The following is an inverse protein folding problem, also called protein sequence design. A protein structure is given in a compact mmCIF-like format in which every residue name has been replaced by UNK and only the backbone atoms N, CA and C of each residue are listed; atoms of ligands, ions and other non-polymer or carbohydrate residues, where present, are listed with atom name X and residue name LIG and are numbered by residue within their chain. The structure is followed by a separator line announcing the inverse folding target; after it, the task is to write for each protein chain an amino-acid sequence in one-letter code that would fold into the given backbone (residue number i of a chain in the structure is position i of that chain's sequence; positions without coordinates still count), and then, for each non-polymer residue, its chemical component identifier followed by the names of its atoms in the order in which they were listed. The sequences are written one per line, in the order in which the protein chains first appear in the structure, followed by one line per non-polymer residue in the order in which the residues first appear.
data_IF_184819487811
#
_entry.id   IF_184819487811
#
_cell.length_a   1.000
_cell.length_b   1.000
_cell.length_c   1.000
_cell.angle_alpha   90.00
_cell.angle_beta   90.00
_cell.angle_gamma   90.00
#
_symmetry.space_group_name_H-M   'P 1'
#
loop_
_entity.id
_entity.type
_entity.pdbx_description
1 polymer ?
#
# COMPACT_ATOMS: atom_id res chain seq x y z
N UNK A 1 4.66 -17.06 8.72
CA UNK A 1 5.53 -16.68 7.73
C UNK A 1 4.88 -15.25 7.76
N UNK A 2 6.18 -14.09 7.97
CA UNK A 2 5.80 -12.56 8.02
C UNK A 2 6.08 -11.99 6.16
N UNK A 3 4.98 -11.52 5.63
CA UNK A 3 4.99 -11.42 4.62
C UNK A 3 5.04 -9.41 4.38
N UNK A 4 4.92 -9.09 3.60
CA UNK A 4 5.51 -8.07 3.53
C UNK A 4 5.58 -7.49 1.70
N UNK A 5 5.12 -6.38 1.73
CA UNK A 5 5.85 -5.86 0.36
C UNK A 5 5.95 -4.16 0.10
N UNK A 6 6.86 -3.55 -0.67
CA UNK A 6 6.98 -2.34 -0.56
C UNK A 6 6.67 -1.69 -1.82
N UNK A 7 6.10 -0.72 -1.78
CA UNK A 7 5.26 0.30 -3.21
C UNK A 7 5.84 1.34 -3.32
N UNK A 8 6.36 1.49 -4.76
CA UNK A 8 6.81 2.46 -5.27
C UNK A 8 5.99 3.76 -5.97
N UNK A 9 5.84 4.90 -6.17
CA UNK A 9 5.57 5.61 -6.86
C UNK A 9 5.25 5.41 -8.00
N UNK A 10 3.94 5.37 -8.99
CA UNK A 10 3.96 5.07 -10.27
C UNK A 10 4.39 3.62 -10.64
N UNK A 11 4.52 2.77 -9.71
CA UNK A 11 4.70 1.07 -10.15
C UNK A 11 3.32 0.78 -9.81
N UNK A 12 3.12 -0.57 -10.61
CA UNK A 12 1.92 -1.58 -9.98
C UNK A 12 2.69 -2.75 -9.70
N UNK A 13 2.29 -3.53 -8.66
CA UNK A 13 2.97 -4.83 -8.71
C UNK A 13 1.79 -5.94 -8.17
N UNK A 14 1.71 -6.30 -9.28
CA UNK A 14 0.56 -7.50 -9.72
C UNK A 14 1.22 -8.77 -9.12
N UNK A 15 0.16 -9.30 -8.37
CA UNK A 15 0.36 -11.07 -8.16
C UNK A 15 -0.43 -11.69 -8.25
N UNK A 16 -0.42 -13.07 -8.56
CA UNK A 16 -1.59 -14.33 -7.89
C UNK A 16 -1.26 -15.21 -6.53
N UNK A 17 -1.96 -14.78 -5.41
CA UNK A 17 -1.48 -15.19 -4.25
C UNK A 17 -1.89 -16.66 -4.18
N UNK A 18 -1.05 -17.23 -3.84
CA UNK A 18 -0.34 -18.72 -3.29
C UNK A 18 -1.14 -19.06 -2.04
N UNK A 19 -1.09 -18.43 -1.26
CA UNK A 19 -1.37 -18.60 0.03
C UNK A 19 -2.74 -17.52 0.24
N UNK A 20 -3.30 -17.85 1.75
CA UNK A 20 -4.24 -16.74 2.31
C UNK A 20 -2.96 -16.03 3.15
N UNK A 21 -3.43 -14.56 2.84
CA UNK A 21 -2.45 -13.71 3.18
C UNK A 21 -3.38 -12.63 4.53
N UNK A 22 -3.32 -12.45 5.26
CA UNK A 22 -3.65 -10.70 5.84
C UNK A 22 -2.89 -9.61 5.96
N UNK A 23 -3.68 -8.70 5.34
CA UNK A 23 -2.54 -7.24 5.20
C UNK A 23 -3.37 -6.80 6.28
N UNK A 24 -1.95 -6.84 7.63
CA UNK A 24 -2.49 -6.17 8.91
C UNK A 24 -2.16 -4.75 9.25
N UNK A 25 -1.22 -4.40 8.36
CA UNK A 25 -0.58 -2.90 8.30
C UNK A 25 -0.22 -1.99 7.23
N UNK A 26 -0.48 -1.22 6.70
CA UNK A 26 0.43 0.01 6.16
C UNK A 26 1.37 0.77 6.89
N UNK A 27 2.63 1.33 5.95
CA UNK A 27 3.18 2.32 6.58
C UNK A 27 3.58 2.79 5.33
N UNK A 28 4.24 4.41 5.69
CA UNK A 28 4.88 5.33 4.93
C UNK A 28 6.22 5.38 5.44
N UNK A 29 7.20 5.35 4.40
CA UNK A 29 8.53 5.23 4.82
C UNK A 29 8.97 6.45 5.05
N UNK A 30 9.79 7.13 6.30
CA UNK A 30 10.44 8.09 6.85
C UNK A 30 10.88 9.13 7.12
N UNK A 31 11.89 8.05 6.16
CA UNK A 31 14.06 8.13 6.66
C UNK A 31 14.08 9.17 5.77
N UNK A 32 14.75 10.19 6.53
CA UNK A 32 15.47 11.29 5.93
C UNK A 32 16.23 11.06 4.05
N UNK A 33 16.71 9.31 4.29
CA UNK A 33 17.37 9.52 2.99
C UNK A 33 16.38 8.83 2.11
N UNK A 34 15.46 8.59 1.94
CA UNK A 34 14.36 8.10 0.90
C UNK A 34 13.65 9.52 0.02
N UNK A 35 13.99 10.77 0.61
CA UNK A 35 13.60 11.90 0.83
C UNK A 35 12.63 12.64 1.49
N UNK A 36 12.99 13.52 1.99
CA UNK A 36 11.81 14.53 3.08
C UNK A 36 11.34 15.76 1.83
N UNK A 37 10.29 15.57 1.21
CA UNK A 37 9.25 16.65 0.95
C UNK A 37 8.55 17.43 2.32
N UNK A 38 8.92 18.49 2.31
CA UNK A 38 8.18 19.75 2.87
C UNK A 38 7.34 20.16 2.81
N UNK A 39 6.29 19.48 1.75
CA UNK A 39 4.75 20.08 1.82
C UNK A 39 3.80 18.66 2.40
N UNK A 40 2.78 18.82 2.93
CA UNK A 40 2.23 17.68 3.83
C UNK A 40 1.45 16.92 2.85
N UNK A 41 2.24 16.07 2.35
CA UNK A 41 2.39 14.87 1.25
C UNK A 41 1.36 13.63 2.14
N UNK A 42 0.06 12.97 0.93
CA UNK A 42 -0.62 12.11 1.58
C UNK A 42 -0.12 10.85 0.59
N UNK A 43 -0.30 9.68 0.58
CA UNK A 43 -0.14 8.61 -0.44
C UNK A 43 -1.74 7.60 -0.06
N UNK A 44 -2.23 7.43 -0.77
CA UNK A 44 -3.12 6.08 -1.30
C UNK A 44 -2.82 4.99 -1.62
N UNK A 45 -2.91 4.10 -0.11
CA UNK A 45 -2.72 2.19 -0.93
C UNK A 45 -4.19 2.01 -1.80
N UNK A 46 -3.84 1.80 -2.92
CA UNK A 46 -4.97 1.42 -3.74
C UNK A 46 -4.54 -0.49 -4.02
N UNK A 47 -6.16 -1.24 -3.67
CA UNK A 47 -5.91 -2.30 -4.23
C UNK A 47 -6.98 -2.49 -5.46
N UNK A 48 -6.32 -3.34 -6.69
CA UNK A 48 -7.11 -3.08 -7.36
C UNK A 48 -7.38 -4.81 -7.85
N UNK A 49 -8.35 -5.60 -7.97
CA UNK A 49 -9.09 -7.06 -8.21
C UNK A 49 -9.72 -7.12 -9.51
N UNK A 50 -9.99 -8.62 -9.83
CA UNK A 50 -10.56 -8.25 -11.08
C UNK A 50 -12.10 -7.83 -10.80
N UNK A 51 -12.83 -7.38 -10.10
CA UNK A 51 -13.91 -6.82 -9.91
C UNK A 51 -14.08 -5.42 -9.14
N UNK A 52 -13.34 -4.82 -8.87
CA UNK A 52 -13.07 -3.38 -8.65
C UNK A 52 -11.87 -2.99 -7.98
N UNK A 53 -11.70 -2.36 -8.16
CA UNK A 53 -10.39 -1.24 -7.25
C UNK A 53 -10.56 -0.60 -6.01
N UNK A 54 -9.90 -0.52 -5.03
CA UNK A 54 -10.28 -0.62 -3.70
C UNK A 54 -9.37 0.49 -3.30
N UNK A 55 -9.45 1.54 -2.13
CA UNK A 55 -8.99 2.36 -1.31
C UNK A 55 -8.48 1.62 -0.54
N UNK A 56 -7.60 1.37 0.39
CA UNK A 56 -7.37 0.55 1.88
C UNK A 56 -7.11 1.57 2.40
N UNK A 57 -6.10 2.44 2.66
CA UNK A 57 -5.74 3.72 3.10
C UNK A 57 -5.44 5.00 3.34
N UNK A 58 -5.16 5.61 3.48
CA UNK A 58 -4.47 6.88 3.20
C UNK A 58 -3.33 7.11 4.42
N UNK A 59 -2.37 7.16 3.71
CA UNK A 59 -0.88 7.86 4.77
C UNK A 59 -0.86 9.37 4.42
N UNK A 60 -0.33 10.09 5.41
CA UNK A 60 0.09 11.40 5.36
C UNK A 60 1.38 11.48 6.47
N UNK A 61 2.28 12.12 5.89
CA UNK A 61 3.31 12.58 6.57
C UNK A 61 2.60 13.62 7.31
N UNK A 62 3.44 13.29 9.05
CA UNK A 62 3.03 14.51 9.87
C UNK A 62 1.40 14.13 10.74
N UNK A 63 0.44 13.46 9.42
CA UNK A 63 -0.50 12.81 10.44
C UNK A 63 -0.91 11.70 10.65
N UNK A 64 -0.50 11.00 9.22
CA UNK A 64 -0.84 9.16 9.62
C UNK A 64 0.16 8.61 8.83
N UNK A 65 1.32 8.16 9.67
CA UNK A 65 2.27 7.40 8.86
C UNK A 65 2.41 6.23 8.90
N UNK A 66 1.50 5.32 10.12
CA UNK A 66 0.77 3.59 9.68
C UNK A 66 -0.72 3.75 9.77
N UNK A 67 -1.19 2.86 9.23
CA UNK A 67 -2.45 2.20 9.41
C UNK A 67 -2.97 0.94 9.39
N UNK A 68 -3.54 0.21 10.61
CA UNK A 68 -3.73 -0.90 10.65
C UNK A 68 -4.89 -1.10 9.68
N UNK A 69 -4.59 -2.72 9.06
CA UNK A 69 -5.92 -3.44 8.13
C UNK A 69 -5.87 -4.41 8.68
N UNK A 70 -7.14 -5.12 8.22
CA UNK A 70 -8.06 -5.94 8.22
C UNK A 70 -8.52 -6.74 7.30
N UNK A 71 -7.68 -7.03 6.02
CA UNK A 71 -7.94 -7.61 4.68
C UNK A 71 -7.21 -8.95 4.32
N UNK A 72 -8.00 -9.91 4.47
CA UNK A 72 -8.00 -11.22 4.06
C UNK A 72 -7.54 -11.39 2.55
N UNK A 73 -6.71 -11.69 1.77
CA UNK A 73 -6.24 -12.27 0.35
C UNK A 73 -6.56 -13.20 0.36
N UNK A 74 -7.32 -13.85 -0.51
CA UNK A 74 -7.68 -15.49 -0.71
C UNK A 74 -6.37 -15.94 -1.65
N UNK A 75 -6.51 -17.16 -1.49
CA UNK A 75 -5.46 -18.12 -2.92
C UNK A 75 -6.26 -17.90 -4.13
N UNK A 76 -5.67 -18.16 -5.17
CA UNK A 76 -5.91 -17.80 -6.45
C UNK A 76 -6.52 -16.55 -6.85
N UNK A 77 -6.39 -15.44 -5.73
CA UNK A 77 -6.87 -13.86 -6.59
C UNK A 77 -5.66 -13.25 -7.26
N UNK A 78 -6.16 -12.90 -8.29
CA UNK A 78 -5.35 -12.05 -9.03
C UNK A 78 -5.60 -10.67 -8.68
N UNK A 79 -4.08 -9.80 -7.85
CA UNK A 79 -4.42 -8.84 -7.10
C UNK A 79 -3.30 -7.61 -7.51
N UNK A 80 -3.47 -6.46 -7.77
CA UNK A 80 -2.81 -5.46 -8.02
C UNK A 80 -2.53 -4.13 -7.16
N UNK A 81 -1.47 -4.43 -6.43
CA UNK A 81 -1.03 -2.94 -5.42
C UNK A 81 -0.57 -2.23 -6.37
N UNK A 82 -1.19 -0.45 -6.06
CA UNK A 82 -0.12 0.35 -5.93
C UNK A 82 -0.50 1.65 -5.25
N UNK A 83 -0.01 2.64 -5.37
CA UNK A 83 0.12 3.78 -5.00
C UNK A 83 -0.22 5.18 -5.57
N UNK A 84 -1.21 5.62 -5.02
CA UNK A 84 -1.45 7.14 -5.53
C UNK A 84 -1.25 8.43 -4.46
N UNK A 85 -1.25 9.40 -4.79
CA UNK A 85 -1.18 10.59 -4.42
C UNK A 85 -0.05 11.33 -5.01
N UNK A 86 0.00 12.71 -4.13
CA UNK A 86 1.03 13.75 -4.04
C UNK A 86 2.25 13.24 -3.47
N UNK A 87 3.24 12.21 -4.09
CA UNK A 87 4.63 11.83 -3.71
C UNK A 87 5.25 11.62 -4.56
N UNK A 88 5.27 12.37 -5.01
CA UNK A 88 6.68 13.14 -6.53
C UNK A 88 7.91 13.49 -5.95
#
# INVERSE_FOLDING_TARGET
MIWGLTLEPGKNYTRIMGDEIQLSMASLETRDEFGSDPHPNYTQVILTTKRSEYLLCTLAHGTAFQQNLDLRLRPSETVTFSVQGKSE
#
